data_IF_986958022717
#
_entry.id   IF_986958022717
#
_cell.length_a   1.000
_cell.length_b   1.000
_cell.length_c   1.000
_cell.angle_alpha   90.00
_cell.angle_beta   90.00
_cell.angle_gamma   90.00
#
_symmetry.space_group_name_H-M   'P 1'
#
loop_
_entity.id
_entity.type
_entity.pdbx_description
1 polymer ?
#
# COMPACT_ATOMS: atom_id res chain seq x y z
N UNK A 1 14.36 12.58 23.93
CA UNK A 1 13.66 12.64 22.64
C UNK A 1 12.36 12.35 23.28
N UNK A 2 11.53 12.54 23.03
CA UNK A 2 10.04 12.63 24.17
C UNK A 2 9.36 11.44 23.29
N UNK A 3 8.65 10.92 24.01
CA UNK A 3 7.86 9.56 23.99
C UNK A 3 7.65 9.37 22.84
N UNK A 4 6.18 10.67 22.34
CA UNK A 4 5.77 10.54 20.49
C UNK A 4 6.81 10.43 19.67
N UNK A 5 8.16 11.02 19.58
CA UNK A 5 9.55 10.32 18.96
C UNK A 5 9.97 9.19 18.66
N UNK A 6 9.96 8.83 19.99
CA UNK A 6 10.52 7.26 20.09
C UNK A 6 9.42 6.47 19.35
N UNK A 7 8.33 6.57 19.81
CA UNK A 7 6.75 6.12 18.78
C UNK A 7 6.72 5.75 17.20
N UNK A 8 6.83 7.43 17.12
CA UNK A 8 7.07 7.77 15.62
C UNK A 8 8.13 6.84 14.77
N UNK A 9 9.37 6.98 15.55
CA UNK A 9 10.42 6.55 14.61
C UNK A 9 10.03 4.89 14.77
N UNK A 10 9.63 4.44 15.31
CA UNK A 10 9.13 2.96 15.45
C UNK A 10 8.16 2.26 14.00
N UNK A 11 7.37 3.07 13.93
CA UNK A 11 6.78 3.16 12.68
C UNK A 11 6.86 3.72 11.27
N UNK A 12 8.27 4.24 11.07
CA UNK A 12 8.47 4.78 10.04
C UNK A 12 8.77 3.30 9.16
N UNK A 13 9.12 2.55 9.52
CA UNK A 13 9.68 1.02 8.74
C UNK A 13 8.03 0.64 8.34
N UNK A 14 6.86 0.59 8.60
CA UNK A 14 5.64 0.18 8.51
C UNK A 14 4.85 1.18 7.28
N UNK A 15 5.25 2.48 7.86
CA UNK A 15 4.91 4.04 6.98
C UNK A 15 5.13 3.69 5.45
N UNK A 16 6.35 3.45 5.65
CA UNK A 16 7.60 3.31 4.51
C UNK A 16 7.17 2.42 3.09
N UNK A 17 6.56 0.97 3.79
CA UNK A 17 6.29 0.13 3.33
C UNK A 17 4.75 0.23 2.41
N UNK A 18 3.95 0.53 3.53
CA UNK A 18 2.46 0.82 2.81
C UNK A 18 2.93 2.34 1.83
N UNK A 19 3.95 3.28 1.81
CA UNK A 19 3.74 4.50 1.06
C UNK A 19 3.95 3.86 -0.43
N UNK A 20 4.60 2.86 0.08
CA UNK A 20 5.81 2.12 -1.52
C UNK A 20 4.83 1.36 -2.10
N UNK A 21 3.65 0.87 -1.56
CA UNK A 21 2.88 -0.30 -1.96
C UNK A 21 1.49 0.76 -2.50
N UNK A 22 1.17 1.91 -1.86
CA UNK A 22 -0.04 2.63 -2.05
C UNK A 22 0.15 3.59 -3.33
N UNK A 23 1.89 3.48 -3.60
CA UNK A 23 2.48 4.18 -4.90
C UNK A 23 2.60 3.54 -5.89
N UNK A 24 2.42 2.28 -5.87
CA UNK A 24 2.68 1.17 -6.68
C UNK A 24 4.32 1.06 -7.28
N UNK A 25 4.86 1.45 -6.22
CA UNK A 25 6.01 0.91 -6.43
C UNK A 25 6.75 2.11 -6.52
N UNK A 26 6.25 3.67 -7.02
CA UNK A 26 7.09 4.63 -7.94
C UNK A 26 7.58 5.32 -6.32
N UNK A 27 9.10 5.56 -6.26
CA UNK A 27 9.73 5.56 -4.97
C UNK A 27 9.65 6.82 -4.96
N UNK A 28 10.10 7.60 -6.67
CA UNK A 28 10.18 9.31 -6.44
C UNK A 28 8.57 9.72 -5.21
N UNK A 29 7.59 9.45 -5.43
CA UNK A 29 6.27 9.63 -5.04
C UNK A 29 6.41 9.51 -3.59
N UNK A 30 6.52 7.51 -3.12
CA UNK A 30 6.78 7.27 -2.38
C UNK A 30 7.03 7.87 -1.16
N UNK A 31 9.12 8.75 -1.38
CA UNK A 31 9.93 9.04 -0.76
C UNK A 31 9.21 10.66 -0.26
N UNK A 32 8.83 11.45 -1.23
CA UNK A 32 8.11 12.96 -0.54
C UNK A 32 6.97 12.44 0.41
N UNK A 33 5.89 11.41 -0.45
CA UNK A 33 5.06 11.31 1.08
C UNK A 33 5.55 10.75 2.44
N UNK A 34 6.97 9.79 2.59
CA UNK A 34 7.24 9.43 3.83
C UNK A 34 8.25 10.69 4.21
N UNK A 35 8.64 11.05 3.31
CA UNK A 35 9.28 12.52 3.97
C UNK A 35 8.62 13.55 4.78
N UNK A 36 7.32 13.69 4.38
CA UNK A 36 6.33 14.98 4.90
C UNK A 36 5.71 13.85 6.23
N UNK A 37 5.17 13.48 6.19
CA UNK A 37 4.47 12.36 7.19
C UNK A 37 5.14 12.65 8.29
N UNK A 38 6.45 12.51 8.64
CA UNK A 38 6.93 12.24 10.03
C UNK A 38 6.77 14.12 10.20
N UNK A 39 7.12 14.65 9.30
CA UNK A 39 7.43 16.43 10.16
C UNK A 39 5.46 16.98 10.41
N UNK A 40 4.85 16.11 9.63
CA UNK A 40 3.24 16.72 9.60
C UNK A 40 2.57 15.88 10.80
N UNK A 41 3.24 14.93 11.27
CA UNK A 41 2.93 14.12 13.05
C UNK A 41 3.68 15.12 13.38
N UNK A 42 5.16 15.38 13.92
CA UNK A 42 5.36 16.14 14.71
C UNK A 42 4.33 18.19 14.98
N UNK A 43 4.21 18.46 13.75
CA UNK A 43 3.43 19.66 13.42
C UNK A 43 2.08 19.57 14.66
N UNK A 44 1.66 18.40 14.29
CA UNK A 44 0.03 17.53 14.41
C UNK A 44 -0.18 17.17 15.78
N UNK A 45 0.86 16.89 16.70
CA UNK A 45 1.16 15.83 17.73
C UNK A 45 0.14 16.21 19.04
N UNK A 46 -0.05 17.62 19.13
CA UNK A 46 -1.21 18.01 20.10
C UNK A 46 -2.60 17.64 19.98
N UNK A 47 -3.07 16.92 18.64
CA UNK A 47 -4.19 16.19 18.36
C UNK A 47 -4.30 14.73 18.33
N UNK A 48 -3.00 14.33 18.81
CA UNK A 48 -3.34 13.03 19.13
C UNK A 48 -3.15 12.76 20.58
N UNK A 49 -4.17 11.97 20.98
CA UNK A 49 -4.04 11.80 22.26
C UNK A 49 -3.58 10.22 23.02
N UNK A 50 -2.53 10.65 23.43
CA UNK A 50 -2.31 9.83 24.81
C UNK A 50 -3.09 8.47 24.74
N UNK A 51 -2.71 7.02 24.92
CA UNK A 51 -3.41 5.85 24.96
C UNK A 51 -4.39 5.68 23.95
N UNK A 52 -4.49 6.21 22.84
CA UNK A 52 -5.11 5.92 21.54
C UNK A 52 -4.11 5.46 20.51
N UNK A 53 -4.76 4.47 19.50
CA UNK A 53 -3.67 4.03 18.24
C UNK A 53 -3.07 4.87 17.73
N UNK A 54 -2.06 4.76 17.90
CA UNK A 54 -0.73 6.08 17.34
C UNK A 54 -0.56 5.51 15.97
N UNK A 55 -0.47 4.17 15.34
CA UNK A 55 -0.60 3.30 14.24
C UNK A 55 -1.29 3.93 13.46
N UNK A 56 -3.06 4.15 13.54
CA UNK A 56 -3.90 4.33 12.81
C UNK A 56 -3.91 5.93 12.41
N UNK A 57 -3.55 6.89 13.52
CA UNK A 57 -3.31 8.01 13.44
C UNK A 57 -2.06 8.41 12.13
N UNK A 58 -1.09 7.75 12.35
CA UNK A 58 0.03 8.39 11.42
C UNK A 58 -0.64 7.68 10.22
N UNK A 59 -1.19 6.18 9.81
CA UNK A 59 -1.78 6.11 8.84
C UNK A 59 -2.43 7.06 8.12
N UNK A 60 -3.51 7.68 8.99
CA UNK A 60 -4.34 8.54 8.25
C UNK A 60 -3.60 9.68 8.05
N UNK A 61 -2.50 10.33 8.22
CA UNK A 61 -1.92 11.63 7.97
C UNK A 61 -1.24 11.21 6.70
N UNK A 62 -0.82 9.91 6.22
CA UNK A 62 -0.04 9.55 5.40
C UNK A 62 -0.85 9.08 3.83
N UNK A 63 -1.83 8.60 4.53
CA UNK A 63 -3.01 8.32 3.46
C UNK A 63 -3.60 9.72 2.76
N UNK A 64 -3.92 10.39 3.42
CA UNK A 64 -4.62 12.09 3.61
C UNK A 64 -3.68 12.64 2.05
N UNK A 65 -1.87 12.43 2.37
CA UNK A 65 -0.73 12.89 1.81
C UNK A 65 -0.92 12.49 0.30
N UNK A 66 -1.15 11.03 0.34
CA UNK A 66 -1.17 10.75 -0.64
C UNK A 66 -2.50 10.95 -1.76
N UNK A 67 -3.95 10.79 -1.04
CA UNK A 67 -4.86 11.59 -1.53
C UNK A 67 -4.69 12.96 -1.85
N UNK A 68 -3.97 13.81 -1.40
CA UNK A 68 -3.75 15.13 -1.83
C UNK A 68 -3.09 15.35 -3.12
N UNK A 69 -2.02 14.51 -3.25
CA UNK A 69 -1.02 14.27 -3.92
C UNK A 69 -1.90 14.16 -5.22
N UNK A 70 -2.50 12.55 -5.62
CA UNK A 70 -3.53 12.17 -6.55
C UNK A 70 -4.11 13.64 -6.91
N UNK A 71 -5.40 14.13 -5.98
CA UNK A 71 -6.23 14.97 -6.67
C UNK A 71 -5.09 16.25 -7.18
N UNK A 72 -3.74 16.67 -6.70
CA UNK A 72 -3.29 17.41 -7.33
C UNK A 72 -2.71 17.24 -8.94
N UNK A 73 -2.42 16.40 -8.80
CA UNK A 73 -2.02 15.84 -10.14
C UNK A 73 -2.75 16.06 -11.13
N UNK A 74 -4.28 15.32 -10.77
CA UNK A 74 -5.29 15.42 -11.60
C UNK A 74 -5.62 16.39 -12.02
N UNK A 75 -5.49 17.47 -11.22
CA UNK A 75 -5.55 18.77 -11.82
C UNK A 75 -4.50 19.61 -12.56
N UNK A 76 -3.56 18.99 -12.30
CA UNK A 76 -2.43 19.68 -13.19
C UNK A 76 -2.32 18.91 -14.47
N UNK A 77 -3.58 18.17 -14.86
CA UNK A 77 -3.48 17.60 -16.06
C UNK A 77 -2.48 16.59 -16.24
N UNK A 78 -1.71 16.14 -15.72
CA UNK A 78 -1.05 14.93 -15.27
C UNK A 78 -1.68 13.84 -15.82
N UNK A 79 -1.46 13.19 -17.17
CA UNK A 79 -1.72 11.74 -16.88
C UNK A 79 -1.11 11.14 -16.17
N UNK A 80 -1.15 9.75 -15.52
CA UNK A 80 -0.06 9.22 -14.15
C UNK A 80 0.29 8.53 -15.37
N UNK A 81 1.06 8.46 -15.94
CA UNK A 81 2.00 7.59 -16.80
C UNK A 81 1.60 5.91 -15.80
N UNK A 82 1.45 5.06 -16.05
CA UNK A 82 1.35 3.94 -15.72
C UNK A 82 2.99 2.96 -15.97
N UNK A 83 3.96 3.98 -14.87
CA UNK A 83 5.19 3.55 -15.31
C UNK A 83 5.36 2.31 -15.00
N UNK A 84 6.13 1.45 -15.57
CA UNK A 84 6.27 -0.19 -15.33
C UNK A 84 6.85 -0.23 -13.85
N UNK A 85 6.37 -0.62 -12.89
CA UNK A 85 6.34 -0.66 -11.53
C UNK A 85 8.36 -0.93 -11.41
N UNK A 86 8.84 -0.26 -10.68
CA UNK A 86 10.07 0.12 -10.29
C UNK A 86 9.88 -1.26 -9.11
N UNK A 87 10.33 -2.74 -9.34
CA UNK A 87 10.53 -3.41 -8.49
C UNK A 87 11.57 -3.12 -7.35
N UNK A 88 10.49 -3.05 -6.06
CA UNK A 88 11.12 -3.20 -4.93
C UNK A 88 12.12 -4.74 -4.63
N UNK A 89 13.53 -4.07 -4.73
CA UNK A 89 14.48 -5.18 -4.16
C UNK A 89 14.04 -5.73 -3.03
N UNK A 90 13.64 -7.29 -3.56
CA UNK A 90 13.58 -8.01 -2.15
C UNK A 90 14.55 -8.92 -2.23
N UNK A 91 15.25 -8.80 -0.90
CA UNK A 91 16.46 -9.98 -0.89
C UNK A 91 16.18 -11.19 -1.04
N UNK A 92 16.91 -11.90 -1.73
CA UNK A 92 16.41 -13.25 -2.56
C UNK A 92 16.71 -14.36 -1.32
N UNK A 93 15.12 -14.90 -0.92
CA UNK A 93 14.89 -16.63 -0.44
C UNK A 93 14.37 -17.11 -1.78
N UNK A 94 14.95 -17.84 -2.31
CA UNK A 94 14.87 -17.76 -4.08
C UNK A 94 13.24 -18.57 -4.41
N UNK A 95 12.34 -19.17 -3.83
CA UNK A 95 11.41 -19.48 -3.68
C UNK A 95 10.22 -18.71 -3.39
N UNK A 96 9.93 -18.09 -1.79
CA UNK A 96 9.13 -16.98 -1.61
C UNK A 96 9.21 -15.90 -2.32
N UNK A 97 10.48 -15.57 -2.85
CA UNK A 97 10.74 -14.18 -3.60
C UNK A 97 10.11 -14.16 -4.76
N UNK A 98 9.55 -15.17 -5.66
CA UNK A 98 8.55 -15.14 -6.97
C UNK A 98 7.44 -15.24 -6.39
N UNK A 99 6.93 -15.84 -5.71
CA UNK A 99 5.68 -15.60 -4.99
C UNK A 99 5.13 -14.70 -4.64
N UNK A 100 5.99 -13.69 -3.82
CA UNK A 100 6.24 -12.25 -3.36
C UNK A 100 6.11 -11.51 -4.48
N UNK A 101 6.47 -11.21 -5.54
CA UNK A 101 6.92 -10.75 -6.67
C UNK A 101 5.51 -10.85 -7.44
N UNK A 102 5.12 -12.13 -7.86
CA UNK A 102 3.95 -12.31 -8.11
C UNK A 102 2.40 -12.18 -7.76
N UNK A 103 2.21 -11.62 -6.24
CA UNK A 103 1.91 -10.95 -5.74
C UNK A 103 1.34 -9.32 -5.61
N UNK A 104 2.93 -8.71 -5.46
CA UNK A 104 3.31 -7.46 -5.63
C UNK A 104 2.21 -6.75 -7.28
N UNK A 105 2.66 -7.75 -8.26
CA UNK A 105 2.35 -7.32 -10.08
C UNK A 105 0.65 -7.65 -9.00
N UNK A 106 0.41 -8.69 -9.17
CA UNK A 106 -1.57 -8.90 -8.92
C UNK A 106 -2.12 -7.72 -8.18
N UNK A 107 -1.62 -6.99 -6.86
CA UNK A 107 -1.88 -5.98 -5.73
C UNK A 107 -2.06 -5.08 -6.77
N UNK A 108 -0.68 -4.51 -7.82
CA UNK A 108 -0.62 -3.16 -8.30
C UNK A 108 -1.89 -3.14 -9.53
N UNK A 109 -2.38 -4.74 -9.71
CA UNK A 109 -3.40 -4.82 -11.17
C UNK A 109 -5.02 -3.96 -9.83
N UNK A 110 -4.72 -4.08 -9.01
CA UNK A 110 -6.19 -3.99 -8.34
C UNK A 110 -6.42 -2.45 -8.77
N UNK A 111 -8.13 -2.49 -8.98
CA UNK A 111 -8.47 -0.99 -8.42
C UNK A 111 -8.22 -0.25 -7.64
N UNK A 112 -7.92 0.93 -7.30
CA UNK A 112 -7.16 1.70 -5.81
C UNK A 112 -8.41 1.13 -4.98
N UNK A 113 -9.42 1.34 -4.85
CA UNK A 113 -10.23 1.76 -4.17
C UNK A 113 -10.44 -0.41 -3.09
N UNK A 114 -9.70 -1.00 -3.92
CA UNK A 114 -10.17 -2.37 -3.32
C UNK A 114 -8.41 -2.39 -2.64
N UNK A 115 -7.75 -1.97 -3.54
CA UNK A 115 -6.15 -1.79 -3.61
C UNK A 115 -5.82 -1.41 -1.58
N UNK A 116 -6.12 -0.24 -2.11
CA UNK A 116 -5.99 0.34 -0.37
C UNK A 116 -6.49 -0.45 0.82
N UNK A 117 -8.12 -1.02 0.90
CA UNK A 117 -8.17 -2.06 1.68
C UNK A 117 -7.16 -3.08 1.72
N UNK A 118 -7.05 -3.81 0.30
CA UNK A 118 -6.01 -4.79 0.94
C UNK A 118 -4.90 -4.79 1.61
N UNK A 119 -4.10 -3.70 1.23
CA UNK A 119 -3.21 -2.53 2.36
C UNK A 119 -3.16 -2.08 3.42
N UNK A 120 -4.67 -2.13 3.95
CA UNK A 120 -4.25 -1.45 5.14
C UNK A 120 -5.01 -2.70 6.10
N UNK A 121 -5.65 -3.63 5.51
CA UNK A 121 -6.06 -4.45 6.62
C UNK A 121 -5.27 -5.98 6.51
N UNK A 122 -4.75 -6.94 5.30
CA UNK A 122 -4.27 -7.84 4.60
C UNK A 122 -2.31 -7.01 4.84
N UNK A 123 -1.78 -6.23 4.37
CA UNK A 123 -0.17 -6.10 4.52
C UNK A 123 0.21 -5.30 6.24
N UNK A 124 -1.22 -4.37 6.53
CA UNK A 124 -0.69 -3.61 7.78
C UNK A 124 -1.34 -4.12 8.84
N UNK A 125 -2.35 -5.37 8.92
CA UNK A 125 -3.17 -6.07 9.64
C UNK A 125 -3.88 -4.94 10.40
N UNK A 126 -4.61 -4.03 9.84
CA UNK A 126 -5.70 -3.03 10.73
C UNK A 126 -7.08 -3.77 10.97
N UNK A 127 -7.49 -3.20 11.92
CA UNK A 127 -8.90 -2.90 11.88
C UNK A 127 -9.86 -2.81 11.00
N UNK A 128 -11.03 -3.43 10.91
CA UNK A 128 -12.05 -2.80 9.76
C UNK A 128 -12.33 -1.73 10.10
N UNK A 129 -12.71 -0.99 11.32
CA UNK A 129 -12.89 0.22 11.85
C UNK A 129 -11.72 1.23 11.35
N UNK A 130 -10.67 0.62 11.77
CA UNK A 130 -9.18 1.67 11.13
C UNK A 130 -8.95 2.51 10.01
N UNK A 131 -9.33 0.96 9.18
CA UNK A 131 -9.25 0.99 7.85
C UNK A 131 -10.68 2.13 7.38
N UNK A 132 -11.48 1.95 7.77
CA UNK A 132 -12.82 2.50 7.74
C UNK A 132 -12.54 4.22 7.88
N UNK A 133 -12.58 4.30 8.98
CA UNK A 133 -11.51 5.85 9.77
C UNK A 133 -10.74 6.38 8.90
N UNK A 134 -9.58 5.70 8.07
CA UNK A 134 -8.66 5.98 7.43
C UNK A 134 -9.04 6.64 6.20
N UNK A 135 -9.72 5.80 5.66
CA UNK A 135 -10.19 5.67 4.12
C UNK A 135 -11.50 6.72 4.20
N UNK A 136 -12.20 6.87 5.00
CA UNK A 136 -13.03 7.65 5.42
C UNK A 136 -14.36 7.13 4.99
N UNK A 137 -14.40 6.09 5.22
CA UNK A 137 -15.68 5.16 4.10
C UNK A 137 -16.39 4.37 5.56
N UNK A 138 -17.66 3.94 5.28
CA UNK A 138 -18.48 3.19 6.06
C UNK A 138 -18.12 1.61 6.43
N UNK A 139 -17.79 0.97 7.39
CA UNK A 139 -17.16 -0.45 7.80
C UNK A 139 -17.67 -1.75 6.85
N UNK A 140 -19.03 -1.41 6.34
CA UNK A 140 -19.75 -2.38 5.39
C UNK A 140 -18.75 -2.11 3.61
N UNK A 141 -18.31 -0.89 3.77
CA UNK A 141 -17.68 -0.32 2.30
C UNK A 141 -16.37 -0.93 2.47
N UNK A 142 -15.55 -1.24 3.30
CA UNK A 142 -14.36 -2.05 3.91
C UNK A 142 -14.51 -3.26 3.43
N UNK A 143 -15.57 -3.78 4.47
CA UNK A 143 -15.73 -5.54 3.98
C UNK A 143 -16.49 -5.42 2.46
N UNK A 144 -16.69 -5.06 2.08
CA UNK A 144 -17.41 -5.00 0.77
C UNK A 144 -16.15 -4.98 -0.33
N UNK A 145 -15.20 -3.87 -0.38
CA UNK A 145 -13.83 -3.63 -1.24
C UNK A 145 -12.75 -4.67 -0.74
N UNK A 146 -12.72 -5.29 0.39
CA UNK A 146 -11.91 -6.31 0.86
C UNK A 146 -12.01 -8.03 0.59
N UNK A 147 -13.41 -7.78 0.13
CA UNK A 147 -14.15 -9.44 -0.43
C UNK A 147 -14.00 -9.28 -2.33
N UNK A 148 -13.91 -8.23 -2.51
CA UNK A 148 -13.67 -8.08 -4.12
C UNK A 148 -12.46 -7.85 -4.41
N UNK A 149 -11.74 -7.02 -3.73
CA UNK A 149 -10.11 -7.19 -3.75
C UNK A 149 -9.63 -8.31 -3.77
N UNK A 150 -9.74 -9.48 -2.57
CA UNK A 150 -9.87 -10.62 -2.48
C UNK A 150 -9.82 -11.85 -3.65
N UNK A 151 -10.79 -11.66 -3.93
CA UNK A 151 -11.55 -12.48 -5.31
C UNK A 151 -10.61 -12.33 -6.22
N UNK A 152 -10.59 -10.56 -6.58
CA UNK A 152 -9.73 -9.87 -7.60
C UNK A 152 -8.66 -10.70 -7.58
N UNK A 153 -7.70 -10.39 -6.81
CA UNK A 153 -6.34 -11.19 -6.32
C UNK A 153 -6.00 -12.77 -6.68
N UNK A 154 -7.09 -13.38 -6.07
CA UNK A 154 -7.05 -14.85 -6.41
C UNK A 154 -6.90 -15.04 -7.75
N UNK A 155 -8.27 -14.85 -8.53
CA UNK A 155 -8.05 -14.91 -10.42
C UNK A 155 -6.95 -14.30 -10.86
N UNK A 156 -6.35 -12.57 -10.34
CA UNK A 156 -5.40 -12.72 -11.14
C UNK A 156 -3.57 -13.33 -10.79
N UNK A 157 -3.58 -13.78 -9.09
CA UNK A 157 -2.88 -14.88 -9.21
C UNK A 157 -3.30 -16.40 -10.33
N UNK A 158 -4.03 -16.87 -9.76
CA UNK A 158 -4.30 -18.31 -10.64
C UNK A 158 -3.97 -18.12 -11.75
N UNK A 159 -4.47 -16.74 -13.06
CA UNK A 159 -3.89 -16.55 -14.21
C UNK A 159 -2.16 -16.47 -14.14
N UNK A 160 -1.63 -15.76 -13.88
CA UNK A 160 -0.06 -15.57 -13.79
C UNK A 160 0.67 -16.82 -13.45
N UNK A 161 0.20 -18.15 -12.63
CA UNK A 161 0.57 -19.64 -13.01
C UNK A 161 0.31 -20.16 -13.78
N UNK A 162 -0.80 -19.72 -14.43
CA UNK A 162 -0.96 -20.49 -15.84
C UNK A 162 -0.15 -20.13 -17.22
N UNK A 163 -0.06 -18.79 -16.81
CA UNK A 163 0.82 -18.44 -17.94
C UNK A 163 2.24 -18.86 -18.04
N UNK A 164 3.09 -18.90 -16.15
CA UNK A 164 4.44 -19.05 -15.86
C UNK A 164 4.23 -20.78 -16.56
N UNK A 165 3.45 -21.37 -16.41
CA UNK A 165 3.29 -23.24 -16.60
C UNK A 165 3.29 -23.72 -18.15
N UNK A 166 2.44 -22.35 -18.55
CA UNK A 166 2.62 -22.30 -20.35
C UNK A 166 3.77 -22.17 -21.16
N UNK A 167 4.87 -21.01 -20.32
CA UNK A 167 6.24 -20.63 -21.30
C UNK A 167 6.64 -21.87 -20.53
N UNK A 168 6.87 -22.37 -19.66
CA UNK A 168 7.55 -23.94 -19.40
C UNK A 168 7.49 -24.72 -20.34
N UNK A 169 6.51 -24.58 -20.84
CA UNK A 169 5.73 -25.93 -21.70
C UNK A 169 6.37 -25.53 -23.12
N UNK A 170 6.46 -24.26 -23.49
CA UNK A 170 7.14 -23.89 -24.88
C UNK A 170 8.70 -23.95 -25.07
N UNK A 171 9.16 -23.99 -24.03
CA UNK A 171 10.98 -23.76 -23.87
C UNK A 171 11.39 -25.32 -23.64
N UNK A 172 10.71 -26.18 -23.61
CA UNK A 172 10.69 -27.86 -23.48
C UNK A 172 10.63 -28.23 -25.31
N UNK A 173 9.72 -27.99 -25.99
CA UNK A 173 9.25 -28.24 -26.97
C UNK A 173 10.18 -27.95 -27.87
N UNK A 174 11.15 -27.05 -27.80
CA UNK A 174 12.14 -26.64 -29.11
C UNK A 174 13.68 -27.26 -29.02
#
# INVERSE_FOLDING_TARGET
>A
MSDFARLLEAEIPRLRRYARALTRGDVVRADDIIQSCPTRAVAKQHLWQPGTDLRAWLFTILHNQFVNHVRRQAREGGTVPLDEAAMLPVKPNAMPALELRDLEIAINKLPDEQRQVILLVGLEGMAYEEAASILQVPVGTVRSRLSRGRDQLRRLMDMEEQLAAQGQHEKYAA
#
